data_IF_075316030598
#
_entry.id   IF_075316030598
#
_cell.length_a   1.000
_cell.length_b   1.000
_cell.length_c   1.000
_cell.angle_alpha   90.00
_cell.angle_beta   90.00
_cell.angle_gamma   90.00
#
_symmetry.space_group_name_H-M   'P 1'
#
loop_
_entity.id
_entity.type
_entity.pdbx_description
1 polymer ?
#
# COMPACT_ATOMS: atom_id res chain seq x y z
N UNK A 1 -7.94 -32.99 -49.57
CA UNK A 1 -7.27 -31.57 -49.23
C UNK A 1 -8.31 -30.82 -48.25
N UNK A 2 -8.06 -30.38 -46.87
CA UNK A 2 -9.13 -29.44 -46.14
C UNK A 2 -7.95 -28.73 -46.05
N UNK A 3 -8.43 -27.47 -46.31
CA UNK A 3 -7.71 -26.05 -45.57
C UNK A 3 -7.97 -25.87 -44.12
N UNK A 4 -6.93 -25.87 -43.02
CA UNK A 4 -7.19 -25.32 -42.05
C UNK A 4 -7.30 -23.73 -41.80
N UNK A 5 -8.05 -23.17 -41.00
CA UNK A 5 -8.32 -21.83 -40.93
C UNK A 5 -6.95 -21.08 -40.11
N UNK A 6 -6.39 -19.90 -40.68
CA UNK A 6 -5.90 -19.00 -39.79
C UNK A 6 -6.58 -18.58 -39.07
N UNK A 7 -5.46 -18.89 -37.41
CA UNK A 7 -5.85 -18.27 -36.09
C UNK A 7 -5.20 -16.44 -36.69
N UNK A 8 -6.43 -15.60 -36.30
CA UNK A 8 -6.80 -14.28 -35.87
C UNK A 8 -5.66 -14.25 -34.58
N UNK A 9 -4.70 -13.69 -34.81
CA UNK A 9 -3.98 -13.04 -33.74
C UNK A 9 -4.87 -11.66 -33.15
N UNK A 10 -4.84 -12.00 -31.72
CA UNK A 10 -6.31 -11.09 -31.05
C UNK A 10 -4.83 -10.37 -30.56
N UNK A 11 -5.13 -8.95 -31.44
CA UNK A 11 -4.09 -7.53 -30.72
C UNK A 11 -4.32 -7.18 -29.52
N UNK A 12 -3.59 -7.51 -28.40
CA UNK A 12 -4.17 -6.72 -27.01
C UNK A 12 -4.06 -5.54 -27.40
N UNK A 13 -5.14 -5.28 -26.34
CA UNK A 13 -5.45 -3.43 -26.70
C UNK A 13 -4.21 -3.28 -25.40
N UNK A 14 -3.11 -2.44 -26.19
CA UNK A 14 -2.17 -1.62 -25.73
C UNK A 14 -2.67 -0.13 -25.28
N UNK A 15 -3.52 0.19 -24.17
CA UNK A 15 -3.80 1.35 -23.68
C UNK A 15 -2.13 2.23 -24.29
N UNK A 16 -1.94 2.99 -24.40
CA UNK A 16 -1.11 3.95 -24.42
C UNK A 16 -0.94 4.52 -23.22
N UNK A 17 -0.48 4.44 -22.42
CA UNK A 17 -0.42 5.69 -21.28
C UNK A 17 0.63 6.54 -21.95
N UNK A 18 0.25 7.85 -22.64
CA UNK A 18 0.72 8.44 -23.04
C UNK A 18 2.02 9.19 -22.29
N UNK A 19 3.32 8.65 -22.47
CA UNK A 19 4.26 9.39 -21.56
C UNK A 19 3.99 10.76 -21.49
N UNK A 20 3.96 11.69 -20.42
CA UNK A 20 3.44 13.33 -20.35
C UNK A 20 4.93 14.25 -20.36
N UNK A 21 5.44 14.28 -21.44
CA UNK A 21 6.83 14.88 -21.34
C UNK A 21 6.16 16.25 -21.08
N UNK A 22 6.90 16.55 -20.16
CA UNK A 22 6.98 18.05 -19.31
C UNK A 22 7.04 19.26 -20.69
N UNK A 23 5.99 20.08 -20.78
CA UNK A 23 6.14 21.36 -21.80
C UNK A 23 7.00 21.80 -21.36
N UNK A 24 7.64 22.55 -22.33
CA UNK A 24 8.94 23.47 -22.03
C UNK A 24 8.50 24.76 -22.35
N UNK A 25 7.83 25.11 -21.94
CA UNK A 25 7.28 27.07 -22.09
C UNK A 25 6.42 27.45 -20.89
N UNK A 26 7.41 27.64 -19.54
CA UNK A 26 7.37 28.79 -18.97
C UNK A 26 7.92 28.60 -17.96
N UNK A 27 9.14 29.57 -16.99
CA UNK A 27 9.81 28.94 -16.13
C UNK A 27 8.48 28.93 -14.97
N UNK A 28 8.69 27.64 -14.73
CA UNK A 28 7.67 27.60 -13.53
C UNK A 28 8.31 28.03 -12.16
N UNK A 29 7.91 28.42 -11.19
CA UNK A 29 8.42 28.31 -9.97
C UNK A 29 9.00 27.05 -9.67
N UNK A 30 10.37 27.39 -8.92
CA UNK A 30 10.52 25.93 -8.46
C UNK A 30 10.24 24.74 -7.93
N UNK A 31 9.17 25.07 -6.89
CA UNK A 31 8.37 24.33 -6.24
C UNK A 31 7.42 23.60 -7.30
N UNK A 32 7.05 24.33 -8.65
CA UNK A 32 5.95 23.46 -9.21
C UNK A 32 6.95 22.53 -9.97
N UNK A 33 8.53 22.66 -10.18
CA UNK A 33 8.96 22.41 -11.53
C UNK A 33 9.14 20.93 -10.61
N UNK A 34 9.57 21.15 -8.96
CA UNK A 34 9.96 19.73 -7.96
C UNK A 34 8.88 18.99 -8.07
N UNK A 35 7.32 19.47 -7.92
CA UNK A 35 6.23 18.51 -7.91
C UNK A 35 6.23 17.45 -9.10
N UNK A 36 6.19 18.73 -10.21
CA UNK A 36 6.20 17.17 -11.78
C UNK A 36 7.45 16.39 -11.52
N UNK A 37 8.50 17.03 -11.34
CA UNK A 37 9.71 15.43 -11.62
C UNK A 37 9.37 14.59 -9.99
N UNK A 38 8.75 15.04 -9.20
CA UNK A 38 8.20 14.31 -8.07
C UNK A 38 6.96 13.43 -8.91
N UNK A 39 5.95 13.54 -9.34
CA UNK A 39 5.19 12.91 -9.58
C UNK A 39 5.34 12.20 -11.24
N UNK A 40 5.88 12.83 -11.84
CA UNK A 40 6.96 12.22 -12.85
C UNK A 40 7.61 10.59 -12.59
N UNK A 41 8.64 11.16 -11.47
CA UNK A 41 8.97 10.02 -11.13
C UNK A 41 8.50 8.75 -10.50
N UNK A 42 7.63 9.13 -9.68
CA UNK A 42 6.49 8.04 -8.92
C UNK A 42 6.06 7.15 -10.15
N UNK A 43 5.30 7.88 -11.37
CA UNK A 43 4.97 6.84 -12.20
C UNK A 43 6.40 6.05 -12.98
N UNK A 44 7.40 6.77 -12.91
CA UNK A 44 8.87 6.04 -13.73
C UNK A 44 8.94 4.94 -12.74
N UNK A 45 9.42 5.31 -11.47
CA UNK A 45 9.02 3.65 -10.38
C UNK A 45 8.41 2.75 -10.41
N UNK A 46 6.61 3.51 -10.65
CA UNK A 46 6.22 2.45 -10.45
C UNK A 46 5.77 1.37 -11.88
N UNK A 47 6.22 1.80 -12.67
CA UNK A 47 6.49 1.06 -13.78
C UNK A 47 7.64 0.12 -14.21
N UNK A 48 8.51 0.85 -13.66
CA UNK A 48 9.91 0.03 -13.97
C UNK A 48 10.67 -0.36 -12.64
N UNK A 49 10.84 0.03 -11.72
CA UNK A 49 10.94 -0.27 -10.19
C UNK A 49 12.21 0.30 -9.84
N UNK A 50 12.79 0.42 -8.73
CA UNK A 50 13.90 1.05 -8.90
C UNK A 50 15.20 0.51 -9.13
N UNK A 51 15.38 -0.27 -9.84
CA UNK A 51 16.67 -0.57 -10.62
C UNK A 51 16.83 0.27 -11.57
N UNK A 52 15.46 0.84 -12.00
CA UNK A 52 15.38 1.83 -13.61
C UNK A 52 16.91 2.90 -13.23
N UNK A 53 17.56 3.16 -14.16
CA UNK A 53 18.71 4.53 -14.07
C UNK A 53 18.23 5.78 -13.76
N UNK A 54 18.45 6.63 -13.18
CA UNK A 54 18.22 7.97 -13.71
C UNK A 54 18.27 8.60 -14.46
N UNK A 55 19.15 8.22 -15.76
CA UNK A 55 19.13 8.79 -16.82
C UNK A 55 18.22 8.18 -17.41
N UNK A 56 17.34 7.24 -17.66
CA UNK A 56 16.35 6.42 -18.13
C UNK A 56 15.25 7.74 -17.48
N UNK A 57 14.74 7.82 -16.08
CA UNK A 57 14.26 8.93 -15.67
C UNK A 57 13.97 10.09 -16.00
N UNK A 58 15.26 10.72 -16.77
CA UNK A 58 15.47 11.80 -16.83
C UNK A 58 15.01 12.30 -18.22
N UNK A 59 15.36 11.07 -19.28
CA UNK A 59 14.79 11.01 -20.75
C UNK A 59 13.55 11.11 -20.36
N UNK A 60 12.70 10.09 -20.08
CA UNK A 60 11.32 9.68 -19.90
C UNK A 60 10.64 11.02 -19.44
N UNK A 61 11.28 12.37 -18.79
CA UNK A 61 10.88 13.65 -17.86
C UNK A 61 11.00 14.27 -18.93
N UNK A 62 11.92 14.22 -20.12
CA UNK A 62 12.04 15.23 -21.36
C UNK A 62 13.24 16.35 -20.32
N UNK A 63 13.57 16.08 -19.35
CA UNK A 63 14.90 17.09 -18.58
C UNK A 63 16.56 16.76 -18.49
N UNK A 64 16.75 17.51 -18.48
CA UNK A 64 18.76 17.04 -18.73
C UNK A 64 18.64 16.41 -17.04
N UNK A 65 19.57 15.17 -16.39
CA UNK A 65 20.57 14.94 -15.33
C UNK A 65 20.48 15.71 -14.58
N UNK A 66 21.43 16.84 -14.85
CA UNK A 66 22.11 18.00 -14.15
C UNK A 66 20.74 18.80 -13.80
N UNK A 67 19.39 18.85 -14.54
CA UNK A 67 18.21 19.05 -13.73
C UNK A 67 17.46 18.38 -12.62
N UNK A 68 17.65 17.27 -12.80
CA UNK A 68 17.23 15.84 -12.35
C UNK A 68 18.03 16.14 -10.60
N UNK A 69 19.06 16.38 -10.39
CA UNK A 69 19.97 16.33 -9.35
C UNK A 69 20.19 17.42 -8.72
N UNK A 70 19.57 19.05 -9.49
CA UNK A 70 19.64 19.90 -8.67
C UNK A 70 18.54 19.83 -7.93
N UNK A 71 17.37 19.41 -8.07
CA UNK A 71 15.73 19.45 -7.36
C UNK A 71 16.01 18.06 -6.26
N UNK A 72 16.68 16.86 -7.05
CA UNK A 72 17.38 15.77 -5.67
C UNK A 72 18.25 15.57 -6.07
N UNK A 73 19.50 15.89 -4.69
CA UNK A 73 20.52 15.82 -4.72
C UNK A 73 21.02 14.29 -5.13
N UNK A 74 20.05 13.41 -4.63
CA UNK A 74 20.99 12.09 -4.98
C UNK A 74 19.41 11.04 -5.07
N UNK A 75 19.30 9.84 -5.79
CA UNK A 75 18.63 9.03 -6.02
C UNK A 75 17.92 8.49 -4.57
N UNK A 76 19.00 8.45 -4.09
CA UNK A 76 17.86 8.61 -2.29
C UNK A 76 17.45 9.60 -1.64
N UNK A 77 17.82 10.21 -2.19
CA UNK A 77 16.97 11.71 -1.84
C UNK A 77 15.34 11.55 -2.60
N UNK A 78 15.48 11.06 -3.90
CA UNK A 78 14.50 11.13 -4.96
C UNK A 78 12.86 9.85 -4.13
N UNK A 79 13.87 9.15 -3.81
CA UNK A 79 13.52 7.35 -3.10
C UNK A 79 12.73 8.22 -1.98
N UNK A 80 13.81 8.71 -0.78
CA UNK A 80 12.83 9.30 0.18
C UNK A 80 11.78 10.27 0.25
N UNK A 81 11.95 10.95 -1.04
CA UNK A 81 10.77 12.31 -1.18
C UNK A 81 9.32 11.34 -2.04
N UNK A 82 9.55 9.97 -2.44
CA UNK A 82 8.77 9.84 -2.94
C UNK A 82 8.01 8.74 -1.86
N UNK A 83 8.60 8.32 -0.96
CA UNK A 83 8.40 7.67 0.34
C UNK A 83 7.51 8.84 1.35
N UNK A 84 7.49 9.60 1.04
CA UNK A 84 6.54 10.60 1.67
C UNK A 84 5.84 11.13 1.50
N UNK A 85 5.80 10.75 -0.05
CA UNK A 85 4.56 11.37 -0.91
C UNK A 85 3.68 10.13 -1.02
N UNK A 86 3.83 8.91 -0.96
CA UNK A 86 3.08 7.74 -1.79
C UNK A 86 2.76 7.32 -0.46
N UNK A 87 3.70 7.54 0.48
CA UNK A 87 3.20 6.53 2.07
C UNK A 87 2.99 7.49 3.16
N UNK A 88 3.53 8.53 3.54
CA UNK A 88 3.08 9.33 5.03
C UNK A 88 2.38 10.14 4.25
N UNK A 89 2.00 10.97 3.55
CA UNK A 89 1.29 12.01 3.05
C UNK A 89 -0.35 11.96 3.36
N UNK A 90 -0.50 10.40 2.81
CA UNK A 90 -1.56 9.82 2.67
C UNK A 90 -2.22 8.83 3.99
N UNK A 91 -1.61 9.32 5.21
CA UNK A 91 -1.91 8.41 6.29
C UNK A 91 -2.84 9.70 7.01
N UNK A 92 -3.83 9.14 7.31
CA UNK A 92 -5.04 10.13 7.46
C UNK A 92 -4.46 10.33 9.77
N UNK A 93 -4.72 11.72 9.31
CA UNK A 93 -4.30 11.75 11.18
C UNK A 93 -5.25 11.53 11.99
N UNK A 94 -7.23 11.25 11.31
CA UNK A 94 -7.96 10.67 11.99
C UNK A 94 -8.33 9.56 12.61
N UNK A 95 -7.72 8.07 11.56
CA UNK A 95 -7.54 6.78 11.88
C UNK A 95 -7.32 6.66 13.27
N UNK A 96 -6.49 7.08 14.14
CA UNK A 96 -6.33 6.33 15.11
C UNK A 96 -7.50 6.54 15.95
N UNK A 97 -7.77 7.86 15.98
CA UNK A 97 -8.88 8.39 16.65
C UNK A 97 -10.43 7.39 16.49
N UNK A 98 -10.70 7.47 15.25
CA UNK A 98 -11.86 6.61 14.59
C UNK A 98 -11.87 5.16 15.20
N UNK A 99 -10.59 4.48 15.02
CA UNK A 99 -10.28 2.97 15.50
C UNK A 99 -10.83 3.13 17.28
N UNK A 100 -10.10 4.01 18.34
CA UNK A 100 -9.93 3.95 19.39
C UNK A 100 -11.55 4.59 20.37
N UNK A 101 -12.54 5.18 19.26
CA UNK A 101 -13.18 5.75 19.87
C UNK A 101 -14.58 4.93 20.11
N UNK A 102 -14.44 4.55 21.69
CA UNK A 102 -15.13 3.41 22.27
C UNK A 102 -16.98 4.09 22.30
N UNK A 103 -17.36 5.20 21.74
CA UNK A 103 -18.33 5.54 21.58
C UNK A 103 -19.79 4.48 20.45
N UNK A 104 -18.35 3.62 19.19
CA UNK A 104 -19.17 3.45 18.40
C UNK A 104 -18.40 1.44 18.96
N UNK A 105 -19.77 0.45 17.68
CA UNK A 105 -19.21 -0.89 18.03
C UNK A 105 -17.59 -1.21 17.25
N UNK A 106 -17.13 -1.77 17.90
CA UNK A 106 -15.52 -1.82 17.78
C UNK A 106 -15.65 -2.64 16.35
N UNK A 107 -16.65 -3.48 15.58
CA UNK A 107 -16.86 -3.59 14.28
C UNK A 107 -17.32 -2.91 13.03
N UNK A 108 -17.94 -2.13 13.63
CA UNK A 108 -18.05 -0.71 13.20
C UNK A 108 -16.87 0.58 12.62
N UNK A 109 -15.90 0.54 13.71
CA UNK A 109 -14.71 1.43 13.57
C UNK A 109 -14.05 0.74 12.68
N UNK A 110 -13.87 -0.75 12.90
CA UNK A 110 -13.14 -1.25 11.62
C UNK A 110 -13.52 -1.09 10.98
N UNK A 111 -14.54 -1.49 10.13
CA UNK A 111 -15.36 -1.31 9.24
C UNK A 111 -15.08 0.13 8.16
N UNK A 112 -15.15 1.15 9.28
CA UNK A 112 -14.64 2.26 8.24
C UNK A 112 -13.40 3.12 8.17
N UNK A 113 -12.69 1.79 9.39
CA UNK A 113 -11.11 2.10 9.11
C UNK A 113 -10.39 1.70 7.48
N UNK A 114 -11.11 0.25 7.38
CA UNK A 114 -10.49 -0.37 6.53
C UNK A 114 -10.99 -0.06 5.15
N UNK A 115 -12.48 0.68 4.90
CA UNK A 115 -12.81 1.49 3.82
C UNK A 115 -12.11 2.29 3.17
N UNK A 116 -11.53 2.83 3.91
CA UNK A 116 -10.36 4.27 4.04
C UNK A 116 -9.48 3.73 3.94
N UNK A 117 -8.61 2.81 4.80
CA UNK A 117 -7.69 2.33 4.61
C UNK A 117 -6.90 1.28 3.12
N UNK A 118 -8.13 0.71 3.01
CA UNK A 118 -8.20 -0.38 1.64
C UNK A 118 -7.65 0.04 0.21
N UNK A 119 -8.49 1.93 0.45
CA UNK A 119 -7.58 2.20 -1.30
C UNK A 119 -6.86 2.66 -1.18
N UNK A 120 -5.79 2.78 -0.22
CA UNK A 120 -3.81 2.98 -0.37
C UNK A 120 -3.37 1.88 -1.66
N UNK A 121 -3.44 0.65 -0.58
CA UNK A 121 -2.90 -0.65 -1.54
C UNK A 121 -3.51 -0.96 -3.10
N UNK A 122 -4.78 -0.55 -2.64
CA UNK A 122 -5.63 -0.58 -4.21
C UNK A 122 -4.86 0.79 -5.38
N UNK A 123 -4.53 1.60 -4.81
CA UNK A 123 -3.66 2.67 -6.32
C UNK A 123 -3.00 1.55 -6.61
N UNK A 124 -2.45 2.31 -7.81
CA UNK A 124 -1.41 2.04 -8.89
C UNK A 124 0.18 1.98 -8.39
N UNK A 125 0.17 3.38 -8.12
CA UNK A 125 1.50 3.44 -8.21
C UNK A 125 2.14 3.00 -6.32
N UNK A 126 1.05 3.23 -5.57
CA UNK A 126 1.40 2.76 -3.57
C UNK A 126 1.60 1.45 -4.48
N UNK A 127 0.94 0.19 -4.70
CA UNK A 127 1.19 -0.99 -4.80
C UNK A 127 2.33 -1.33 -5.10
N UNK A 128 2.15 -0.68 -6.90
CA UNK A 128 4.00 -1.37 -7.29
C UNK A 128 4.91 -0.50 -6.65
N UNK A 129 5.05 0.75 -6.31
CA UNK A 129 6.14 1.17 -5.73
C UNK A 129 6.67 0.42 -4.32
N UNK A 130 5.45 -0.50 -3.96
CA UNK A 130 5.80 -0.81 -2.55
C UNK A 130 6.30 -2.52 -2.99
N UNK A 131 5.91 -3.20 -3.59
CA UNK A 131 6.13 -4.10 -4.53
C UNK A 131 7.77 -4.41 -4.67
N UNK A 132 7.78 -3.44 -5.74
CA UNK A 132 9.45 -3.12 -6.29
C UNK A 132 10.30 -2.56 -5.03
N UNK A 133 10.16 -1.94 -4.24
CA UNK A 133 10.87 -1.34 -3.10
C UNK A 133 11.09 -2.84 -2.27
N UNK A 134 10.02 -3.98 -1.90
CA UNK A 134 10.43 -4.95 -1.27
C UNK A 134 11.31 -5.69 -2.21
N UNK A 135 11.42 -5.93 -3.13
CA UNK A 135 12.02 -6.56 -4.02
C UNK A 135 13.28 -6.29 -4.64
N UNK A 136 13.67 -4.95 -4.47
CA UNK A 136 14.80 -4.14 -4.24
C UNK A 136 15.60 -4.51 -2.72
N UNK A 137 14.95 -4.93 -2.16
CA UNK A 137 16.19 -5.04 -1.01
C UNK A 137 15.49 -3.36 0.00
N UNK A 138 15.28 -2.19 -0.15
CA UNK A 138 14.83 -0.80 -0.50
C UNK A 138 13.92 -0.98 1.27
N UNK A 139 14.93 0.17 2.07
CA UNK A 139 13.87 0.09 3.54
C UNK A 139 12.61 0.76 3.85
N UNK A 140 11.99 0.98 2.70
CA UNK A 140 10.30 1.76 2.30
C UNK A 140 9.79 0.53 3.09
N UNK A 141 10.01 -0.51 2.52
CA UNK A 141 9.18 -1.48 3.29
C UNK A 141 9.06 -2.11 4.82
N UNK A 142 10.31 -1.85 4.99
CA UNK A 142 10.61 -2.33 6.60
C UNK A 142 9.89 -0.76 7.18
N UNK A 143 10.16 0.33 6.74
CA UNK A 143 9.69 1.51 7.81
C UNK A 143 7.89 1.67 7.81
N UNK A 144 7.18 1.40 6.18
CA UNK A 144 6.09 1.43 6.45
C UNK A 144 5.24 0.10 7.34
N UNK A 145 5.93 -1.09 7.04
CA UNK A 145 5.67 -1.91 8.30
C UNK A 145 5.60 -2.04 9.55
N UNK A 146 6.72 -1.09 10.24
CA UNK A 146 6.97 -0.36 11.14
C UNK A 146 5.94 0.28 11.78
N UNK A 147 5.71 1.31 10.45
CA UNK A 147 4.38 2.29 10.77
C UNK A 147 2.45 1.81 11.02
N UNK A 148 2.74 0.81 10.11
CA UNK A 148 1.57 0.41 10.35
C UNK A 148 1.21 -0.34 11.27
N UNK A 149 2.54 -1.76 11.85
CA UNK A 149 2.30 -2.10 13.15
C UNK A 149 1.81 -1.38 14.33
N UNK A 150 2.89 -0.12 14.54
CA UNK A 150 2.69 0.62 15.17
C UNK A 150 1.11 1.62 15.43
N UNK A 151 0.68 1.83 14.53
CA UNK A 151 -0.68 3.02 14.32
C UNK A 151 -1.75 1.73 14.18
N UNK A 152 -1.47 0.62 13.68
CA UNK A 152 -3.06 -0.06 13.17
C UNK A 152 -3.01 -1.19 13.66
N UNK A 153 -2.15 -2.66 14.10
CA UNK A 153 -1.63 -3.40 14.34
C UNK A 153 -2.21 -3.44 15.78
N UNK A 154 -0.57 -2.68 16.71
CA UNK A 154 -1.07 -2.46 18.34
C UNK A 154 -2.62 -2.26 18.46
N UNK A 155 -3.10 -0.71 18.03
CA UNK A 155 -4.33 -0.26 18.33
C UNK A 155 -5.73 -1.45 17.91
N UNK A 156 -5.55 -1.60 17.09
CA UNK A 156 -6.75 -2.97 16.78
C UNK A 156 -6.23 -3.92 17.83
N UNK A 157 -5.72 -4.40 17.91
CA UNK A 157 -5.22 -5.77 18.71
C UNK A 157 -5.58 -5.55 20.31
N UNK A 158 -5.29 -4.27 20.40
CA UNK A 158 -5.69 -3.95 22.13
C UNK A 158 -7.23 -3.67 21.83
N UNK A 159 -8.01 -2.73 21.33
CA UNK A 159 -9.43 -2.78 21.03
C UNK A 159 -10.43 -4.28 21.25
N UNK A 160 -9.43 -4.65 20.37
CA UNK A 160 -10.09 -6.57 20.48
C UNK A 160 -9.84 -7.19 22.17
N UNK A 161 -8.53 -6.92 22.19
CA UNK A 161 -8.29 -7.75 23.80
C UNK A 161 -9.71 -6.73 24.72
N UNK A 162 -9.83 -5.43 24.40
CA UNK A 162 -10.57 -5.09 25.35
C UNK A 162 -12.23 -5.46 25.09
N UNK A 163 -12.59 -5.70 23.75
CA UNK A 163 -13.85 -6.30 23.26
C UNK A 163 -14.30 -7.41 23.99
N UNK A 164 -13.19 -8.42 24.18
CA UNK A 164 -12.87 -9.85 23.96
C UNK A 164 -12.60 -10.12 26.05
N UNK A 165 -12.77 -9.12 26.40
CA UNK A 165 -12.58 -9.05 27.85
C UNK A 165 -11.00 -9.63 27.98
N UNK A 166 -9.92 -9.69 27.23
CA UNK A 166 -8.75 -9.98 27.22
C UNK A 166 -7.40 -9.30 27.77
N UNK A 167 -6.53 -9.86 28.46
CA UNK A 167 -5.70 -9.02 29.09
C UNK A 167 -5.18 -7.78 28.40
N UNK A 168 -4.96 -6.19 28.76
CA UNK A 168 -4.77 -5.29 27.54
C UNK A 168 -2.98 -5.18 27.48
N UNK A 169 -2.03 -5.11 26.20
CA UNK A 169 -1.26 -5.14 25.43
C UNK A 169 0.05 -4.20 26.74
N UNK A 170 -0.31 -3.69 27.26
CA UNK A 170 0.68 -3.21 28.57
C UNK A 170 0.66 -4.53 29.41
N UNK A 171 -0.32 -5.00 29.95
CA UNK A 171 -0.35 -6.36 30.54
C UNK A 171 0.37 -7.33 30.08
N UNK A 172 0.19 -7.62 28.81
CA UNK A 172 0.99 -8.90 28.53
C UNK A 172 1.04 -8.90 26.97
N UNK A 173 2.50 -8.81 26.81
CA UNK A 173 2.95 -8.58 25.17
C UNK A 173 2.09 -9.44 23.82
N UNK A 174 1.55 -8.52 23.25
CA UNK A 174 1.56 -9.19 21.58
C UNK A 174 1.78 -10.41 21.48
N UNK A 175 1.04 -11.23 21.31
CA UNK A 175 1.46 -12.20 20.40
C UNK A 175 1.82 -12.60 19.36
N UNK A 176 2.20 -13.83 18.67
CA UNK A 176 2.38 -13.94 16.97
C UNK A 176 1.10 -14.43 16.56
N UNK A 177 0.44 -15.13 17.39
CA UNK A 177 -1.10 -15.73 16.57
C UNK A 177 -1.93 -14.21 16.57
N UNK A 178 -1.55 -13.46 17.26
CA UNK A 178 -2.16 -12.21 17.25
C UNK A 178 -1.75 -10.99 16.09
N UNK A 179 -0.35 -11.38 15.86
CA UNK A 179 0.35 -10.31 14.79
C UNK A 179 -0.57 -10.95 13.03
N UNK A 180 -0.44 -12.51 13.16
CA UNK A 180 -0.69 -12.82 11.79
C UNK A 180 -1.94 -13.04 12.09
N UNK A 181 -2.75 -13.03 12.63
CA UNK A 181 -4.46 -12.22 12.33
C UNK A 181 -4.32 -11.07 11.63
N UNK A 182 -3.46 -10.16 12.07
CA UNK A 182 -3.70 -9.07 11.40
C UNK A 182 -2.89 -8.70 10.16
N UNK A 183 -1.93 -9.76 9.83
CA UNK A 183 -1.54 -9.77 8.49
C UNK A 183 -2.32 -10.15 7.77
N UNK A 184 -3.13 -10.89 8.08
CA UNK A 184 -4.09 -12.35 7.23
C UNK A 184 -4.90 -11.00 6.91
N UNK A 185 -5.16 -10.42 7.59
CA UNK A 185 -6.71 -9.35 6.63
C UNK A 185 -5.98 -8.15 5.83
N UNK A 186 -4.57 -7.56 6.60
CA UNK A 186 -3.60 -7.01 5.31
C UNK A 186 -3.20 -7.23 4.28
N UNK A 187 -2.97 -8.32 4.20
CA UNK A 187 -2.58 -9.26 3.08
C UNK A 187 -3.66 -9.50 2.24
N UNK A 188 -4.52 -9.94 2.57
CA UNK A 188 -5.71 -10.06 1.60
C UNK A 188 -6.46 -8.73 1.27
N UNK A 189 -5.93 -7.96 1.77
CA UNK A 189 -6.81 -6.41 1.01
C UNK A 189 -5.52 -6.20 0.20
N UNK A 190 -4.34 -6.06 0.56
CA UNK A 190 -3.38 -5.80 -0.59
C UNK A 190 -3.25 -6.93 -1.95
N UNK A 191 -3.92 -8.13 -1.38
CA UNK A 191 -3.61 -8.91 -2.41
C UNK A 191 -4.40 -8.81 -3.53
N UNK A 192 -5.85 -8.01 -3.62
CA UNK A 192 -6.67 -7.61 -4.29
C UNK A 192 -5.74 -6.43 -5.31
N UNK A 193 -5.24 -5.52 -4.63
CA UNK A 193 -4.16 -4.86 -5.58
C UNK A 193 -3.40 -5.22 -6.31
N UNK A 194 -2.54 -6.57 -5.90
CA UNK A 194 -1.89 -7.45 -6.21
C UNK A 194 -2.50 -8.01 -7.76
N UNK A 195 -3.49 -8.77 -7.32
CA UNK A 195 -3.83 -9.38 -8.77
C UNK A 195 -4.33 -8.31 -9.64
N UNK A 196 -5.09 -7.04 -9.63
CA UNK A 196 -5.03 -6.07 -10.09
C UNK A 196 -3.73 -5.55 -10.94
N UNK A 197 -2.82 -5.31 -10.93
CA UNK A 197 -1.66 -4.40 -10.74
C UNK A 197 -0.62 -4.76 -10.99
N UNK A 198 -0.67 -6.40 -10.91
CA UNK A 198 1.05 -7.09 -10.71
C UNK A 198 0.17 -8.25 -11.36
N UNK A 199 -0.59 -9.46 -11.66
CA UNK A 199 -0.97 -10.18 -12.17
C UNK A 199 -1.94 -9.90 -13.53
N UNK A 200 -2.65 -9.06 -13.93
CA UNK A 200 -3.66 -8.60 -14.38
C UNK A 200 -4.88 -9.25 -14.44
N UNK A 201 -5.48 -9.44 -13.26
CA UNK A 201 -6.51 -10.64 -13.03
C UNK A 201 -7.21 -9.67 -12.75
N UNK A 202 -8.29 -9.69 -13.06
CA UNK A 202 -10.25 -9.41 -12.61
C UNK A 202 -10.12 -8.99 -11.23
N UNK A 203 -10.63 -7.35 -10.95
CA UNK A 203 -10.08 -7.44 -9.38
C UNK A 203 -11.80 -7.59 -8.72
N UNK A 204 -12.42 -7.93 -7.61
CA UNK A 204 -14.22 -7.67 -7.15
C UNK A 204 -14.53 -6.75 -7.84
N UNK A 205 -15.62 -7.00 -8.68
CA UNK A 205 -16.59 -5.38 -9.00
C UNK A 205 -17.00 -4.58 -8.37
N UNK A 206 -17.34 -5.18 -7.12
CA UNK A 206 -17.22 -4.68 -5.36
C UNK A 206 -16.56 -4.18 -4.47
N UNK A 207 -15.45 -3.54 -4.62
CA UNK A 207 -14.13 -3.92 -4.18
C UNK A 207 -14.56 -3.25 -2.55
N UNK A 208 -15.86 -2.54 -2.22
CA UNK A 208 -15.64 -1.86 -0.53
C UNK A 208 -16.49 -3.00 -0.03
N UNK A 209 -17.28 -3.60 -0.80
CA UNK A 209 -18.33 -4.90 -0.13
C UNK A 209 -17.24 -6.28 0.03
N UNK A 210 -16.63 -6.43 -1.07
CA UNK A 210 -15.22 -7.75 -0.76
C UNK A 210 -14.22 -6.99 0.51
N UNK A 211 -13.78 -5.52 0.76
CA UNK A 211 -13.28 -5.23 2.03
C UNK A 211 -13.86 -5.36 3.37
N UNK A 212 -15.09 -4.97 3.50
CA UNK A 212 -16.46 -5.27 4.66
C UNK A 212 -16.63 -6.51 4.71
N UNK A 213 -16.93 -7.91 4.11
CA UNK A 213 -16.68 -9.08 4.34
C UNK A 213 -15.12 -9.97 4.87
N UNK A 214 -14.26 -9.22 4.08
CA UNK A 214 -12.92 -9.49 4.55
C UNK A 214 -12.81 -9.13 5.96
N UNK A 215 -13.14 -7.85 6.91
CA UNK A 215 -12.86 -7.07 8.11
C UNK A 215 -14.20 -7.95 8.86
N UNK A 216 -15.33 -8.60 8.34
CA UNK A 216 -16.32 -9.62 9.24
C UNK A 216 -15.75 -10.72 9.19
N UNK A 217 -15.22 -11.64 8.63
CA UNK A 217 -14.30 -12.95 8.65
C UNK A 217 -13.12 -12.67 9.62
N UNK A 218 -12.70 -11.49 9.67
CA UNK A 218 -11.45 -11.73 10.47
C UNK A 218 -11.92 -11.08 11.74
N UNK A 219 -13.21 -10.36 11.98
CA UNK A 219 -13.57 -9.42 13.47
C UNK A 219 -13.87 -11.22 14.36
N UNK A 220 -15.01 -12.38 13.42
CA UNK A 220 -15.29 -13.56 13.75
C UNK A 220 -14.29 -14.15 14.20
N UNK A 221 -13.41 -14.31 13.37
CA UNK A 221 -12.29 -15.50 14.09
C UNK A 221 -11.49 -14.95 15.08
N UNK A 222 -11.83 -13.54 15.15
CA UNK A 222 -10.33 -12.89 16.19
C UNK A 222 -10.56 -13.34 17.50
N UNK A 223 -11.37 -13.54 18.34
CA UNK A 223 -11.91 -14.16 19.34
C UNK A 223 -11.14 -15.15 19.96
N UNK A 224 -11.71 -16.02 18.80
CA UNK A 224 -11.54 -17.53 19.07
C UNK A 224 -9.70 -17.25 18.90
N UNK A 225 -9.11 -16.91 17.99
CA UNK A 225 -7.59 -16.75 17.82
C UNK A 225 -7.11 -16.19 19.00
N UNK A 226 -7.44 -15.42 19.02
CA UNK A 226 -6.88 -14.64 20.70
C UNK A 226 -6.93 -15.08 21.54
N UNK A 227 -7.74 -15.48 21.87
CA UNK A 227 -8.30 -16.46 23.51
C UNK A 227 -7.40 -18.04 23.20
N UNK A 228 -7.31 -18.63 22.17
CA UNK A 228 -6.06 -19.49 21.94
C UNK A 228 -4.78 -19.48 22.09
N UNK A 229 -4.06 -18.10 21.94
CA UNK A 229 -3.06 -17.46 22.12
C UNK A 229 -2.75 -17.63 23.58
N UNK A 230 -3.48 -16.44 23.71
CA UNK A 230 -3.18 -16.24 25.19
C UNK A 230 -3.28 -17.37 26.17
N UNK A 231 -4.14 -18.36 26.42
CA UNK A 231 -3.90 -19.55 26.94
C UNK A 231 -3.12 -20.45 27.19
N UNK A 232 -2.39 -20.40 25.60
CA UNK A 232 -0.93 -20.70 25.68
C UNK A 232 0.21 -19.99 26.37
N UNK A 233 0.45 -18.73 26.43
CA UNK A 233 1.38 -18.22 26.68
C UNK A 233 0.98 -18.24 28.29
N UNK A 234 -0.14 -18.62 29.03
CA UNK A 234 -0.61 -18.36 30.56
C UNK A 234 -0.29 -19.53 31.32
N UNK A 235 0.60 -20.40 30.48
CA UNK A 235 0.58 -22.22 31.26
C UNK A 235 1.82 -22.68 30.41
N UNK A 236 3.08 -21.25 30.57
CA UNK A 236 4.57 -21.14 30.24
C UNK A 236 4.97 -20.32 31.08
#
# INVERSE_FOLDING_TARGET
>A
MKKSPKSKSAKKPAQALQATKLTSAKRLAPERRAEQILKGSIRFFAEHGFSGQTRELANELGISKGLLYRYFPSKEALIERIYQEVFLRRWSPTWQAELTDRSRALIERLKTFYADYAKLPLEYEWGRIYLYAGLAGASINRRYVRLAHERIFKPVIDELRHEFGLPPIERLAITEPELELMWSLHGSIFYIGMRKWVYHVKAPADVDGTVEQLVEGFYASAKTVMRAALSRNGNA
#
